data_IF_496035298195
#
_entry.id   IF_496035298195
#
_cell.length_a   1.000
_cell.length_b   1.000
_cell.length_c   1.000
_cell.angle_alpha   90.00
_cell.angle_beta   90.00
_cell.angle_gamma   90.00
#
_symmetry.space_group_name_H-M   'P 1'
#
loop_
_entity.id
_entity.type
_entity.pdbx_description
1 polymer ?
#
# COMPACT_ATOMS: atom_id res chain seq x y z
N UNK A 1 6.38 -4.23 12.26
CA UNK A 1 6.47 -3.76 11.11
C UNK A 1 6.38 -4.60 9.75
N UNK A 2 5.24 -3.78 8.91
CA UNK A 2 4.78 -3.87 7.67
C UNK A 2 5.85 -4.66 6.77
N UNK A 3 5.94 -5.31 6.02
CA UNK A 3 7.18 -6.33 4.75
C UNK A 3 8.23 -5.14 4.68
N UNK A 4 9.08 -5.26 4.86
CA UNK A 4 10.52 -5.15 4.76
C UNK A 4 10.94 -4.81 3.27
N UNK A 5 10.41 -3.88 2.53
CA UNK A 5 10.37 -3.42 1.56
C UNK A 5 10.50 -1.92 0.72
N UNK A 6 11.06 -2.00 -0.50
CA UNK A 6 10.79 -0.24 -1.34
C UNK A 6 9.25 0.00 -0.93
N UNK A 7 8.72 1.55 -0.90
CA UNK A 7 7.92 2.45 -0.95
C UNK A 7 8.09 3.16 -2.14
N UNK A 8 7.29 3.14 -3.11
CA UNK A 8 7.31 3.34 -4.60
C UNK A 8 6.36 4.66 -4.49
N UNK A 9 6.85 6.14 -5.35
CA UNK A 9 5.62 6.94 -5.39
C UNK A 9 5.44 7.08 -6.55
N UNK A 10 3.93 6.89 -7.08
CA UNK A 10 3.70 7.23 -8.19
C UNK A 10 2.86 8.56 -8.45
N UNK A 11 2.45 8.99 -9.31
CA UNK A 11 1.23 9.57 -9.84
C UNK A 11 1.63 10.83 -10.84
N UNK A 12 0.91 11.87 -10.96
CA UNK A 12 1.14 12.59 -12.32
C UNK A 12 2.16 14.00 -11.95
N UNK A 13 2.78 13.73 -12.92
CA UNK A 13 4.05 14.95 -12.88
C UNK A 13 3.29 16.29 -12.20
N UNK A 14 3.94 16.94 -11.15
CA UNK A 14 3.66 18.27 -10.73
C UNK A 14 2.78 17.39 -9.08
N UNK A 15 2.13 16.29 -8.65
CA UNK A 15 1.52 15.79 -7.40
C UNK A 15 3.12 16.21 -6.33
N UNK A 16 4.03 16.48 -6.44
CA UNK A 16 4.81 16.72 -5.07
C UNK A 16 5.34 15.77 -4.78
N UNK A 17 6.03 14.06 -5.89
CA UNK A 17 6.44 13.20 -5.79
C UNK A 17 7.82 12.90 -4.61
N UNK A 18 8.97 14.05 -5.23
CA UNK A 18 10.40 14.04 -4.84
C UNK A 18 10.10 14.96 -3.74
N UNK A 19 9.17 15.77 -3.99
CA UNK A 19 9.07 16.91 -1.85
C UNK A 19 8.76 15.77 -1.16
N UNK A 20 7.63 15.30 -1.22
CA UNK A 20 6.90 14.01 -0.36
C UNK A 20 7.55 13.04 0.02
N UNK A 21 8.30 12.47 -1.12
CA UNK A 21 9.79 11.19 -0.97
C UNK A 21 10.81 11.26 -0.02
N UNK A 22 11.09 12.58 -0.25
CA UNK A 22 12.27 13.13 0.24
C UNK A 22 12.49 13.08 2.05
N UNK A 23 10.81 13.95 2.05
CA UNK A 23 10.45 13.93 3.34
C UNK A 23 10.03 12.57 4.02
N UNK A 24 9.39 12.00 3.65
CA UNK A 24 9.03 10.45 4.07
C UNK A 24 10.32 9.25 4.51
N UNK A 25 11.11 9.70 3.45
CA UNK A 25 12.04 9.09 3.59
C UNK A 25 13.24 9.64 4.65
N UNK A 26 13.53 10.48 4.94
CA UNK A 26 13.82 11.70 6.04
C UNK A 26 13.04 10.72 7.54
N UNK A 27 11.83 11.01 7.61
CA UNK A 27 11.27 10.97 8.74
C UNK A 27 11.29 8.94 9.02
N UNK A 28 11.34 8.21 7.64
CA UNK A 28 11.67 6.66 8.12
C UNK A 28 12.83 6.22 8.31
N UNK A 29 13.98 6.88 8.28
CA UNK A 29 15.16 6.79 7.84
C UNK A 29 15.60 5.86 6.77
N UNK A 30 15.51 6.29 5.40
CA UNK A 30 15.23 5.42 5.08
C UNK A 30 16.01 6.35 3.68
N UNK A 31 16.86 5.41 2.64
CA UNK A 31 17.51 5.82 1.32
C UNK A 31 16.21 6.51 0.44
N UNK A 32 16.81 7.43 -0.59
CA UNK A 32 15.22 7.88 -1.17
C UNK A 32 16.32 8.15 -2.59
N UNK A 33 15.62 7.54 -3.69
CA UNK A 33 15.76 7.50 -5.31
C UNK A 33 14.82 8.42 -5.69
N UNK A 34 15.22 9.02 -6.64
CA UNK A 34 14.41 9.75 -7.91
C UNK A 34 14.56 8.49 -9.29
N UNK A 35 13.65 8.27 -10.06
CA UNK A 35 14.06 7.72 -11.12
C UNK A 35 14.26 8.11 -12.03
N UNK A 36 14.00 9.48 -12.39
CA UNK A 36 13.89 10.63 -13.32
C UNK A 36 15.24 10.22 -13.49
N UNK A 37 15.59 11.29 -11.98
CA UNK A 37 17.21 11.62 -12.21
C UNK A 37 18.22 10.35 -12.25
N UNK A 38 17.76 9.17 -11.97
CA UNK A 38 18.57 8.12 -12.34
C UNK A 38 18.54 7.34 -13.47
N UNK A 39 17.17 7.95 -14.73
CA UNK A 39 17.80 7.90 -16.08
C UNK A 39 18.17 8.91 -16.81
N UNK A 40 18.58 10.21 -16.27
CA UNK A 40 19.61 10.80 -16.98
C UNK A 40 20.76 10.62 -16.69
N UNK A 41 20.82 10.80 -15.22
CA UNK A 41 22.56 9.73 -14.71
C UNK A 41 22.63 8.79 -15.62
N UNK A 42 22.24 7.42 -15.73
CA UNK A 42 22.73 6.45 -16.71
C UNK A 42 22.43 6.40 -18.03
N UNK A 43 21.75 7.28 -19.05
CA UNK A 43 21.81 8.02 -20.26
C UNK A 43 22.72 9.08 -20.54
N UNK A 44 23.28 9.95 -19.57
CA UNK A 44 24.02 11.34 -19.16
C UNK A 44 23.75 12.45 -20.81
N UNK A 45 22.11 12.33 -20.51
CA UNK A 45 21.68 13.50 -21.22
C UNK A 45 20.19 13.68 -20.34
N UNK A 46 19.83 14.38 -20.69
CA UNK A 46 18.17 14.70 -20.30
C UNK A 46 16.88 14.03 -20.32
N UNK A 47 16.03 13.86 -19.85
CA UNK A 47 14.74 13.16 -20.04
C UNK A 47 14.39 13.83 -21.37
N UNK A 48 14.35 15.04 -21.56
CA UNK A 48 14.22 15.83 -22.66
C UNK A 48 14.77 15.58 -24.20
N UNK A 49 16.20 15.27 -24.13
CA UNK A 49 17.08 14.84 -24.77
C UNK A 49 16.98 13.57 -25.43
N UNK A 50 16.76 12.61 -24.26
CA UNK A 50 16.55 11.21 -24.47
C UNK A 50 15.05 10.89 -25.46
N UNK A 51 13.93 11.88 -24.88
CA UNK A 51 12.41 11.72 -25.63
C UNK A 51 13.45 12.18 -27.38
N UNK A 52 14.10 12.92 -27.45
CA UNK A 52 14.03 13.89 -28.75
C UNK A 52 15.07 13.18 -29.34
N UNK A 53 16.20 12.61 -29.36
CA UNK A 53 17.01 11.42 -29.87
C UNK A 53 16.55 9.77 -30.34
N UNK A 54 15.88 9.62 -28.95
CA UNK A 54 15.78 8.35 -28.91
C UNK A 54 14.37 7.58 -29.10
N UNK A 55 13.12 8.58 -29.27
CA UNK A 55 11.57 8.39 -28.82
C UNK A 55 11.63 7.71 -27.85
N UNK A 56 10.24 7.75 -27.60
CA UNK A 56 9.79 7.42 -26.22
C UNK A 56 9.75 5.79 -25.93
N UNK A 57 9.65 4.63 -26.80
CA UNK A 57 9.99 3.40 -26.17
C UNK A 57 11.37 3.52 -26.05
N UNK A 58 12.58 3.94 -26.48
CA UNK A 58 13.53 3.62 -26.17
C UNK A 58 13.61 4.21 -24.68
N UNK A 59 13.09 5.72 -24.36
CA UNK A 59 12.99 6.12 -22.93
C UNK A 59 12.49 5.00 -22.00
N UNK A 60 11.28 4.28 -22.44
CA UNK A 60 10.44 3.66 -21.44
C UNK A 60 11.78 2.13 -20.84
N UNK A 61 12.32 1.92 -21.82
CA UNK A 61 13.27 1.13 -21.79
C UNK A 61 13.95 1.32 -20.80
N UNK A 62 14.78 2.01 -20.95
CA UNK A 62 15.76 2.83 -19.81
C UNK A 62 15.05 2.99 -18.31
N UNK A 63 14.05 3.66 -18.88
CA UNK A 63 12.91 3.77 -17.47
C UNK A 63 12.84 2.11 -16.52
N UNK A 64 12.64 1.11 -17.42
CA UNK A 64 12.65 -0.27 -16.65
C UNK A 64 13.63 -0.71 -16.25
N UNK A 65 14.98 -0.43 -17.29
CA UNK A 65 16.01 -0.93 -16.89
C UNK A 65 16.65 0.19 -15.41
N UNK A 66 16.58 1.00 -15.20
CA UNK A 66 16.52 1.67 -14.39
C UNK A 66 15.79 1.30 -13.02
N UNK A 67 14.69 1.31 -12.81
CA UNK A 67 13.85 0.81 -11.87
C UNK A 67 14.25 -0.42 -11.64
N UNK A 68 14.64 -1.57 -12.43
CA UNK A 68 15.04 -2.77 -12.44
C UNK A 68 16.01 -2.68 -11.20
N UNK A 69 17.06 -2.09 -11.36
CA UNK A 69 18.36 -1.84 -10.54
C UNK A 69 18.03 -1.28 -9.07
N UNK A 70 17.20 -0.05 -9.29
CA UNK A 70 17.05 0.57 -7.97
C UNK A 70 16.00 -0.45 -6.68
N UNK A 71 15.03 -0.94 -7.74
CA UNK A 71 14.39 -2.34 -6.95
C UNK A 71 15.41 -3.21 -6.44
N UNK A 72 16.18 -3.33 -6.21
CA UNK A 72 17.05 -4.37 -5.47
C UNK A 72 17.40 -3.78 -4.50
N UNK A 73 17.25 -2.69 -3.60
CA UNK A 73 17.28 -1.47 -2.47
C UNK A 73 16.46 -2.07 -1.67
N UNK A 74 16.95 -2.38 -0.57
CA UNK A 74 16.15 -2.70 0.74
C UNK A 74 15.70 -1.51 1.47
N UNK A 75 14.64 -1.26 1.55
CA UNK A 75 13.68 -0.43 2.49
C UNK A 75 13.60 0.74 2.23
N UNK A 76 13.84 1.08 0.51
CA UNK A 76 13.81 2.52 -0.08
C UNK A 76 13.01 3.23 0.16
N UNK A 77 12.84 4.40 -0.50
CA UNK A 77 11.56 5.49 -0.80
C UNK A 77 11.77 6.18 -2.07
N UNK A 78 11.14 5.28 -3.15
CA UNK A 78 11.58 5.46 -4.94
C UNK A 78 10.79 6.42 -5.10
N UNK A 79 10.76 7.79 -5.51
CA UNK A 79 10.11 8.26 -6.67
C UNK A 79 10.12 7.90 -8.12
N UNK A 80 8.66 7.56 -8.50
CA UNK A 80 8.55 6.87 -10.26
C UNK A 80 8.14 8.14 -10.91
N UNK A 81 8.79 8.14 -12.71
CA UNK A 81 8.33 8.52 -13.23
C UNK A 81 7.02 8.93 -13.37
N UNK A 82 6.03 9.57 -14.09
CA UNK A 82 4.77 9.87 -14.38
C UNK A 82 4.28 9.03 -15.54
N UNK A 83 4.79 8.11 -16.12
CA UNK A 83 4.58 7.34 -16.78
C UNK A 83 5.17 5.65 -16.68
N UNK A 84 5.68 5.88 -15.77
CA UNK A 84 6.08 4.31 -15.19
C UNK A 84 5.29 3.12 -14.98
N UNK A 85 4.13 3.48 -14.74
CA UNK A 85 2.74 2.61 -14.75
C UNK A 85 2.51 2.39 -15.96
N UNK A 86 2.55 2.79 -16.88
CA UNK A 86 2.36 1.90 -18.76
C UNK A 86 2.85 0.71 -18.41
N UNK A 87 3.92 0.44 -18.59
CA UNK A 87 4.21 -0.78 -18.60
C UNK A 87 4.09 -1.88 -17.79
N UNK A 88 3.60 -2.84 -18.17
CA UNK A 88 3.37 -4.36 -17.28
C UNK A 88 3.91 -4.55 -16.40
N UNK A 89 5.41 -4.85 -17.03
CA UNK A 89 6.40 -5.13 -16.21
C UNK A 89 6.69 -4.52 -15.27
N UNK A 90 6.99 -3.39 -15.25
CA UNK A 90 6.91 -2.18 -14.00
C UNK A 90 6.17 -2.55 -13.24
N UNK A 91 4.87 -2.25 -13.30
CA UNK A 91 3.82 -2.79 -12.53
C UNK A 91 3.97 -4.35 -11.46
N UNK A 92 4.18 -5.38 -12.23
CA UNK A 92 4.59 -6.60 -11.54
C UNK A 92 5.91 -6.39 -10.66
N UNK A 93 6.62 -6.23 -11.24
CA UNK A 93 7.90 -5.40 -10.27
C UNK A 93 7.82 -4.75 -9.05
N UNK A 94 7.14 -3.71 -8.91
CA UNK A 94 6.48 -2.71 -7.98
C UNK A 94 5.43 -3.67 -7.29
N UNK A 95 5.03 -4.76 -7.57
CA UNK A 95 3.72 -4.97 -6.72
C UNK A 95 4.73 -6.25 -6.32
N UNK A 96 5.76 -7.19 -6.38
CA UNK A 96 6.58 -7.74 -5.86
C UNK A 96 8.04 -7.54 -4.86
N UNK A 97 8.12 -6.19 -4.80
CA UNK A 97 9.56 -5.58 -4.01
C UNK A 97 8.96 -4.66 -3.81
N UNK A 98 7.64 -4.30 -3.14
CA UNK A 98 7.56 -2.78 -2.46
C UNK A 98 5.86 -2.82 -2.07
N UNK A 99 5.59 -1.51 -2.13
CA UNK A 99 4.34 -0.96 -1.67
C UNK A 99 4.30 0.43 -2.61
N UNK A 100 3.39 0.27 -3.32
CA UNK A 100 3.01 1.61 -4.20
C UNK A 100 1.89 2.69 -3.12
N UNK A 101 2.18 3.78 -3.12
CA UNK A 101 1.72 5.04 -2.81
C UNK A 101 1.33 6.04 -4.14
N UNK A 102 0.19 6.43 -4.30
CA UNK A 102 -0.43 6.94 -5.12
C UNK A 102 -0.71 8.53 -4.58
N UNK A 103 -0.11 9.44 -4.93
CA UNK A 103 -0.51 10.96 -4.92
C UNK A 103 -1.20 11.32 -5.47
N UNK A 104 -2.77 11.32 -4.87
CA UNK A 104 -4.06 11.99 -5.47
C UNK A 104 -3.81 13.40 -5.69
N UNK A 105 -3.66 13.96 -6.97
CA UNK A 105 -3.69 15.64 -7.09
C UNK A 105 -4.76 15.69 -8.06
N UNK A 106 -5.35 17.00 -7.80
CA UNK A 106 -6.18 17.57 -8.89
C UNK A 106 -5.18 18.05 -9.81
N UNK A 107 -6.61 17.87 -11.50
CA UNK A 107 -5.92 18.70 -12.26
C UNK A 107 -5.58 20.16 -12.63
N UNK A 108 -6.77 20.75 -11.53
CA UNK A 108 -6.47 22.64 -10.84
C UNK A 108 -5.08 22.56 -9.75
N UNK A 109 -4.90 21.68 -8.89
CA UNK A 109 -3.32 21.85 -8.08
C UNK A 109 -2.91 21.52 -9.38
N UNK A 110 -2.47 20.62 -10.07
CA UNK A 110 -1.03 20.28 -11.00
C UNK A 110 -1.11 21.39 -11.87
N UNK A 111 -2.08 21.71 -12.68
CA UNK A 111 -1.67 22.71 -13.58
C UNK A 111 -1.32 24.14 -12.70
N UNK A 112 -1.75 24.80 -11.11
CA UNK A 112 -0.94 25.59 -10.82
C UNK A 112 0.39 25.49 -9.97
N UNK A 113 0.89 24.40 -9.86
CA UNK A 113 2.15 23.34 -9.68
C UNK A 113 2.96 23.70 -10.55
N UNK A 114 2.61 23.16 -11.66
CA UNK A 114 3.55 23.09 -13.04
C UNK A 114 3.54 24.57 -13.59
N UNK A 115 2.38 25.60 -13.87
CA UNK A 115 3.04 26.92 -14.09
C UNK A 115 4.39 27.43 -13.96
N UNK A 116 4.56 27.14 -12.57
CA UNK A 116 5.98 27.56 -12.23
C UNK A 116 7.81 27.21 -13.19
N UNK A 117 7.32 25.68 -13.60
CA UNK A 117 7.87 25.06 -14.28
C UNK A 117 7.73 24.52 -15.77
N UNK A 118 7.23 25.50 -16.45
CA UNK A 118 6.44 25.20 -17.94
C UNK A 118 7.51 24.98 -18.70
N UNK A 119 8.53 26.00 -18.81
CA UNK A 119 9.62 25.67 -19.76
C UNK A 119 10.64 24.71 -19.63
N UNK A 120 10.23 23.23 -18.83
CA UNK A 120 10.76 21.98 -18.67
C UNK A 120 9.87 21.14 -19.25
N UNK A 121 8.56 21.23 -20.11
CA UNK A 121 7.47 21.06 -20.36
C UNK A 121 7.12 20.94 -21.70
N UNK A 122 7.42 20.16 -22.92
CA UNK A 122 7.20 20.68 -24.42
C UNK A 122 5.96 20.41 -24.49
N UNK A 123 5.38 19.42 -24.08
CA UNK A 123 3.70 19.17 -24.21
C UNK A 123 2.72 20.08 -23.62
N UNK A 124 3.30 20.87 -23.06
CA UNK A 124 2.83 22.14 -21.77
C UNK A 124 2.60 23.91 -22.44
N UNK A 125 3.94 23.45 -23.22
CA UNK A 125 4.06 24.50 -23.39
C UNK A 125 3.61 24.90 -24.73
N UNK A 126 3.31 27.00 -24.93
CA UNK A 126 2.44 27.78 -26.43
C UNK A 126 1.28 27.30 -25.55
N UNK A 127 0.53 26.42 -25.16
CA UNK A 127 -0.87 26.65 -25.09
C UNK A 127 -1.46 27.58 -23.78
N UNK A 128 -2.68 28.01 -23.69
CA UNK A 128 -3.54 28.71 -22.65
C UNK A 128 -3.76 27.66 -21.75
N UNK A 129 -3.97 28.61 -20.55
CA UNK A 129 -4.40 27.71 -19.23
C UNK A 129 -5.61 26.83 -19.36
N UNK A 130 -6.71 27.37 -20.02
CA UNK A 130 -7.81 26.32 -20.37
C UNK A 130 -7.13 24.73 -21.27
N UNK A 131 -6.55 24.91 -22.34
CA UNK A 131 -5.73 24.33 -23.06
C UNK A 131 -5.06 23.16 -22.09
N UNK A 132 -4.10 23.56 -21.37
CA UNK A 132 -3.21 23.26 -20.35
C UNK A 132 -3.79 21.84 -19.73
N UNK A 133 -5.08 22.75 -19.21
CA UNK A 133 -6.07 21.92 -18.07
C UNK A 133 -6.68 21.05 -18.54
N UNK A 134 -7.15 21.41 -20.24
CA UNK A 134 -7.65 20.05 -21.25
C UNK A 134 -6.75 18.74 -21.10
N UNK A 135 -5.59 19.24 -21.47
CA UNK A 135 -4.44 17.91 -22.00
C UNK A 135 -3.93 17.66 -20.75
N UNK A 136 -4.03 18.43 -19.63
CA UNK A 136 -3.77 17.41 -18.24
C UNK A 136 -5.23 16.26 -17.92
N UNK A 137 -5.91 16.70 -18.05
CA UNK A 137 -7.00 15.92 -17.99
C UNK A 137 -6.96 14.84 -18.57
N UNK A 138 -6.81 15.28 -20.22
CA UNK A 138 -6.99 14.05 -21.21
C UNK A 138 -6.00 12.65 -20.34
N UNK A 139 -4.42 13.55 -20.22
CA UNK A 139 -2.82 12.71 -19.77
C UNK A 139 -3.60 11.82 -18.87
N UNK A 140 -4.06 12.50 -17.72
CA UNK A 140 -4.45 11.71 -16.57
C UNK A 140 -5.74 10.71 -16.47
N UNK A 141 -6.59 10.79 -17.06
CA UNK A 141 -7.88 10.15 -17.44
C UNK A 141 -6.94 8.31 -18.00
N UNK A 142 -6.27 8.65 -19.02
CA UNK A 142 -5.61 7.08 -18.99
C UNK A 142 -4.97 6.56 -18.24
N UNK A 143 -4.10 7.57 -16.99
CA UNK A 143 -3.26 6.89 -16.06
C UNK A 143 -3.61 6.62 -14.89
N UNK A 144 -5.15 7.37 -14.54
CA UNK A 144 -5.78 7.17 -13.55
C UNK A 144 -6.15 5.84 -12.52
N UNK A 145 -6.65 4.75 -14.16
CA UNK A 145 -6.99 3.45 -13.27
C UNK A 145 -5.61 2.47 -12.84
N UNK A 146 -4.21 3.33 -13.86
CA UNK A 146 -3.42 2.65 -13.20
C UNK A 146 -2.80 3.01 -11.90
N UNK A 147 -3.21 4.27 -11.34
CA UNK A 147 -2.70 5.11 -10.14
C UNK A 147 -3.46 4.47 -9.18
N UNK A 148 -4.64 4.44 -9.48
CA UNK A 148 -5.74 4.40 -8.64
C UNK A 148 -5.71 2.42 -7.99
N UNK A 149 -5.25 1.69 -8.76
CA UNK A 149 -4.19 0.51 -8.42
C UNK A 149 -3.11 0.13 -7.52
N UNK A 150 -2.87 1.17 -6.45
CA UNK A 150 -1.95 1.32 -5.69
C UNK A 150 -2.23 0.80 -4.51
N UNK A 151 -1.21 0.76 -3.69
CA UNK A 151 -1.43 -0.10 -2.58
C UNK A 151 -2.17 1.22 -1.36
N UNK A 152 -2.10 2.19 -1.79
CA UNK A 152 -1.88 3.27 -0.99
C UNK A 152 -2.29 4.22 -1.95
N UNK A 153 -3.23 5.13 -1.06
CA UNK A 153 -3.48 6.52 -1.61
C UNK A 153 -3.65 7.87 -0.97
N UNK A 154 -3.13 8.66 -1.32
CA UNK A 154 -3.13 10.12 -0.32
C UNK A 154 -3.43 11.01 -0.80
N UNK A 155 -4.54 12.24 -0.72
CA UNK A 155 -5.13 13.42 -1.04
C UNK A 155 -3.57 14.52 -1.05
N UNK A 156 -2.97 15.24 -1.84
CA UNK A 156 -2.65 16.37 -1.91
C UNK A 156 -2.74 17.76 -1.57
N UNK A 157 -4.41 17.99 -2.32
CA UNK A 157 -4.74 19.08 -2.71
C UNK A 157 -5.17 19.59 -1.00
N UNK A 158 -4.81 21.26 -1.47
CA UNK A 158 -4.95 22.05 -0.13
C UNK A 158 -4.39 21.42 1.04
N UNK A 159 -3.00 20.16 1.20
CA UNK A 159 -2.28 20.02 2.76
C UNK A 159 -1.07 20.10 2.26
N UNK A 160 -1.06 20.67 3.94
CA UNK A 160 0.23 21.02 3.78
C UNK A 160 1.57 19.36 3.50
N UNK A 161 2.76 19.42 3.12
CA UNK A 161 3.51 18.48 2.70
C UNK A 161 3.73 17.65 4.15
N UNK A 162 3.85 18.11 5.17
CA UNK A 162 3.88 17.58 6.38
C UNK A 162 3.09 16.74 6.79
N UNK A 163 1.11 17.35 6.57
CA UNK A 163 0.14 16.46 6.57
C UNK A 163 0.13 15.43 5.98
N UNK A 164 0.62 15.66 4.61
CA UNK A 164 0.67 14.28 3.54
C UNK A 164 1.50 13.36 4.00
N UNK A 165 2.66 13.83 4.26
CA UNK A 165 3.42 12.41 4.97
C UNK A 165 3.01 11.90 6.35
N UNK A 166 2.90 13.11 6.86
CA UNK A 166 2.05 12.01 8.33
C UNK A 166 0.87 11.03 8.24
N UNK A 167 0.06 10.88 7.39
CA UNK A 167 -0.95 10.28 6.81
C UNK A 167 -0.46 9.45 6.03
N UNK A 168 0.76 9.39 5.02
CA UNK A 168 1.32 8.06 5.02
C UNK A 168 1.84 7.41 5.49
N UNK A 169 2.52 8.05 7.08
CA UNK A 169 3.51 7.43 8.04
C UNK A 169 2.16 6.41 8.56
N UNK A 170 0.82 7.62 8.83
CA UNK A 170 -0.45 6.67 9.65
C UNK A 170 -0.58 5.00 9.34
N UNK A 171 -0.82 5.68 7.94
CA UNK A 171 -1.27 3.96 6.86
C UNK A 171 -0.30 3.03 6.72
N UNK A 172 1.14 3.50 6.38
CA UNK A 172 2.24 2.55 6.93
C UNK A 172 2.09 1.84 8.01
N UNK A 173 1.98 2.44 9.27
CA UNK A 173 2.37 2.27 10.28
C UNK A 173 1.22 1.45 11.26
N UNK A 174 -0.12 2.12 10.69
CA UNK A 174 -1.54 1.27 10.86
C UNK A 174 -1.67 -0.36 10.64
N UNK A 175 -0.73 -1.10 9.95
CA UNK A 175 -0.61 -2.59 9.86
C UNK A 175 0.73 -2.82 10.50
N UNK A 176 1.58 -2.31 11.24
CA UNK A 176 2.42 -2.59 11.85
C UNK A 176 1.97 -2.91 13.74
N UNK A 177 2.75 -4.35 13.93
CA UNK A 177 2.12 -4.33 15.23
C UNK A 177 3.01 -3.42 16.26
N UNK A 178 2.61 -3.05 17.40
CA UNK A 178 2.99 -2.26 18.50
C UNK A 178 3.95 -2.41 18.94
N UNK A 179 4.31 -4.21 19.40
CA UNK A 179 5.34 -4.78 19.75
C UNK A 179 5.05 -6.51 19.12
N UNK A 180 6.86 -6.51 19.41
CA UNK A 180 6.51 -8.20 18.95
C UNK A 180 7.01 -9.17 20.20
N UNK A 181 6.34 -9.61 20.63
CA UNK A 181 7.10 -10.76 21.79
C UNK A 181 8.06 -11.73 21.38
N UNK A 182 9.37 -11.44 21.96
CA UNK A 182 10.41 -12.37 21.93
C UNK A 182 10.39 -13.69 22.48
N UNK A 183 10.20 -14.65 21.88
CA UNK A 183 10.13 -16.26 22.25
C UNK A 183 10.68 -16.94 21.41
N UNK A 184 11.55 -16.81 20.90
CA UNK A 184 12.43 -17.60 19.76
C UNK A 184 11.57 -17.82 18.41
N UNK A 185 11.31 -19.66 18.01
CA UNK A 185 10.60 -19.83 17.23
C UNK A 185 9.05 -19.86 17.69
N UNK A 186 8.59 -19.07 18.69
CA UNK A 186 7.06 -18.81 18.88
C UNK A 186 6.89 -17.25 19.14
N UNK A 187 7.87 -16.34 18.25
CA UNK A 187 7.53 -15.17 18.74
C UNK A 187 6.33 -14.43 17.62
N UNK A 188 5.22 -13.84 18.20
CA UNK A 188 4.06 -13.53 17.60
C UNK A 188 4.34 -11.71 18.16
N UNK A 189 3.57 -10.69 16.92
CA UNK A 189 3.18 -9.58 16.78
C UNK A 189 2.25 -9.16 17.45
N UNK A 190 1.98 -8.10 18.88
CA UNK A 190 0.68 -7.55 18.95
C UNK A 190 0.68 -5.95 18.37
N UNK A 191 -0.36 -6.52 17.89
CA UNK A 191 -1.03 -4.88 17.19
C UNK A 191 -2.14 -4.34 18.64
N UNK A 192 -1.87 -3.20 18.97
CA UNK A 192 -3.18 -1.60 19.67
C UNK A 192 -3.51 -1.04 18.70
N UNK A 193 -4.44 -0.92 18.50
CA UNK A 193 -5.30 0.21 17.74
C UNK A 193 -6.76 0.48 17.45
N UNK A 194 -7.01 1.79 18.14
CA UNK A 194 -8.44 2.01 18.02
C UNK A 194 -8.97 1.46 16.64
N UNK A 195 -10.23 0.82 16.87
CA UNK A 195 -10.64 0.36 15.02
C UNK A 195 -10.26 -0.96 14.63
N UNK A 196 -9.14 -1.34 15.07
CA UNK A 196 -8.29 -2.59 14.50
C UNK A 196 -9.13 -3.62 14.07
N UNK A 197 -10.19 -3.93 14.45
CA UNK A 197 -11.04 -4.74 13.82
C UNK A 197 -11.90 -4.42 11.94
N UNK A 198 -11.97 -3.28 12.03
CA UNK A 198 -11.85 -2.89 10.30
C UNK A 198 -10.59 -3.09 9.74
N UNK A 199 -9.66 -3.64 10.10
CA UNK A 199 -8.32 -4.08 9.60
C UNK A 199 -7.49 -5.59 9.39
N UNK A 200 -8.52 -6.51 10.49
CA UNK A 200 -8.25 -7.47 10.59
C UNK A 200 -7.62 -8.14 9.39
N UNK A 201 -8.89 -8.68 8.14
CA UNK A 201 -7.92 -8.78 7.07
C UNK A 201 -7.25 -8.56 6.38
N UNK A 202 -6.68 -7.38 6.17
CA UNK A 202 -5.36 -6.75 6.37
C UNK A 202 -4.08 -7.63 7.20
N UNK A 203 -3.95 -7.55 8.23
CA UNK A 203 -3.22 -7.96 9.16
C UNK A 203 -3.39 -9.51 8.46
N UNK A 204 -4.36 -10.13 8.62
CA UNK A 204 -4.43 -11.90 8.50
C UNK A 204 -3.64 -12.25 7.23
N UNK A 205 -3.64 -11.38 6.06
CA UNK A 205 -3.16 -11.47 4.58
C UNK A 205 -1.68 -11.10 4.76
N UNK A 206 -1.23 -9.84 5.64
CA UNK A 206 0.08 -9.50 5.60
C UNK A 206 1.25 -10.72 6.87
N UNK A 207 0.53 -11.30 7.53
CA UNK A 207 1.06 -12.66 8.38
C UNK A 207 0.93 -13.43 7.65
N UNK A 208 0.47 -13.53 6.22
CA UNK A 208 0.51 -14.64 5.19
C UNK A 208 -0.09 -15.78 6.02
N UNK A 209 -1.13 -15.67 7.10
CA UNK A 209 -2.02 -16.97 7.96
C UNK A 209 -3.46 -17.77 6.85
N UNK A 210 -3.37 -18.62 7.12
CA UNK A 210 -4.30 -19.48 6.29
C UNK A 210 -6.02 -19.07 6.32
N UNK A 211 -5.82 -19.60 4.46
CA UNK A 211 -7.42 -18.71 4.05
C UNK A 211 -8.65 -19.43 4.92
N UNK A 212 -8.72 -20.49 5.33
CA UNK A 212 -9.48 -20.54 6.16
C UNK A 212 -9.37 -20.35 7.63
N UNK A 213 -10.62 -19.40 8.33
CA UNK A 213 -10.55 -18.87 9.54
C UNK A 213 -11.84 -19.87 10.32
N UNK A 214 -11.77 -19.77 11.44
CA UNK A 214 -12.34 -20.07 12.93
C UNK A 214 -12.21 -18.75 13.56
N UNK A 215 -13.65 -18.02 13.63
CA UNK A 215 -13.39 -17.46 14.66
C UNK A 215 -14.19 -18.06 15.95
N UNK A 216 -13.53 -18.01 17.00
CA UNK A 216 -14.21 -18.41 18.14
C UNK A 216 -13.60 -17.47 19.06
N UNK A 217 -15.55 -17.84 19.76
CA UNK A 217 -16.17 -15.98 20.57
C UNK A 217 -16.87 -16.71 21.51
N UNK A 218 -17.07 -16.06 22.55
CA UNK A 218 -18.01 -16.33 23.55
C UNK A 218 -19.69 -15.61 22.95
N UNK A 219 -20.49 -15.95 23.71
CA UNK A 219 -22.09 -15.66 22.87
C UNK A 219 -22.33 -14.06 23.12
N UNK A 220 -21.90 -13.71 24.19
CA UNK A 220 -22.00 -12.58 24.72
C UNK A 220 -20.94 -11.19 23.59
N UNK A 221 -19.69 -11.58 23.30
CA UNK A 221 -19.29 -11.19 22.47
C UNK A 221 -19.21 -11.43 20.93
N UNK A 222 -20.19 -12.66 20.80
CA UNK A 222 -20.25 -13.02 19.67
C UNK A 222 -21.78 -11.85 19.16
N UNK A 223 -22.77 -11.45 20.00
CA UNK A 223 -23.54 -10.40 19.76
C UNK A 223 -23.13 -9.22 19.46
N UNK A 224 -22.17 -8.43 19.78
CA UNK A 224 -21.27 -7.73 19.82
C UNK A 224 -20.58 -7.24 18.27
N UNK A 225 -19.72 -8.31 18.02
CA UNK A 225 -18.82 -8.00 16.87
C UNK A 225 -18.41 -9.56 15.80
N UNK A 226 -19.17 -10.48 16.22
CA UNK A 226 -19.16 -11.41 15.19
C UNK A 226 -19.72 -11.27 13.58
N UNK A 227 -20.34 -10.75 13.36
CA UNK A 227 -21.38 -10.44 12.12
C UNK A 227 -20.36 -9.55 11.49
N UNK A 228 -20.40 -8.47 12.26
CA UNK A 228 -19.12 -7.27 11.58
C UNK A 228 -17.63 -8.16 11.36
N UNK A 229 -17.34 -9.05 12.05
CA UNK A 229 -15.71 -9.45 11.48
C UNK A 229 -16.11 -11.17 10.20
N UNK A 230 -16.64 -11.11 10.92
CA UNK A 230 -17.58 -11.77 9.27
C UNK A 230 -17.44 -11.59 7.88
N UNK A 231 -18.48 -10.92 8.06
CA UNK A 231 -18.79 -10.12 7.28
C UNK A 231 -17.32 -9.60 6.38
N UNK A 232 -16.43 -8.88 7.15
CA UNK A 232 -15.40 -8.10 6.51
C UNK A 232 -14.39 -9.58 6.18
N UNK A 233 -13.83 -10.30 6.63
CA UNK A 233 -13.12 -11.62 6.21
C UNK A 233 -13.75 -12.19 4.88
N UNK A 234 -15.25 -12.17 4.83
CA UNK A 234 -15.51 -13.22 3.79
C UNK A 234 -15.54 -12.17 2.76
N UNK A 235 -15.68 -10.66 2.83
CA UNK A 235 -15.90 -9.70 1.53
C UNK A 235 -14.38 -9.66 0.71
N UNK A 236 -13.22 -10.31 2.13
CA UNK A 236 -11.91 -10.14 1.35
C UNK A 236 -11.39 -11.13 0.96
N UNK A 237 -12.25 -12.16 1.15
CA UNK A 237 -12.11 -13.97 0.13
C UNK A 237 -11.52 -14.93 1.12
N UNK A 238 -12.14 -14.89 2.60
CA UNK A 238 -11.49 -15.74 3.55
C UNK A 238 -12.68 -16.57 3.27
N UNK A 239 -12.18 -18.49 3.81
CA UNK A 239 -13.68 -19.26 4.34
C UNK A 239 -13.93 -19.02 5.73
N UNK A 240 -14.61 -18.65 6.37
CA UNK A 240 -15.06 -18.26 7.75
C UNK A 240 -15.69 -19.22 8.33
N UNK A 241 -15.59 -19.86 9.51
CA UNK A 241 -16.52 -21.08 10.29
C UNK A 241 -16.33 -19.93 11.84
N UNK A 242 -17.87 -20.09 11.89
CA UNK A 242 -18.11 -19.44 13.42
C UNK A 242 -18.17 -20.70 14.70
N UNK A 243 -17.93 -20.24 15.58
CA UNK A 243 -18.12 -21.27 16.49
C UNK A 243 -18.44 -20.51 17.73
N UNK A 244 -18.92 -20.24 18.35
CA UNK A 244 -19.85 -19.85 19.59
C UNK A 244 -19.69 -20.90 21.22
N UNK A 245 -19.12 -20.34 21.58
CA UNK A 245 -19.05 -20.82 23.03
C UNK A 245 -19.97 -20.53 23.92
N UNK A 246 -20.01 -20.87 25.17
CA UNK A 246 -20.95 -20.35 26.29
C UNK A 246 -20.60 -19.27 26.97
N UNK A 247 -21.08 -18.00 27.60
CA UNK A 247 -20.01 -16.85 27.88
C UNK A 247 -19.54 -17.37 29.65
N UNK A 248 -18.81 -16.77 30.09
CA UNK A 248 -18.08 -16.91 31.26
C UNK A 248 -17.08 -18.03 31.89
N UNK A 249 -17.07 -18.04 32.90
CA UNK A 249 -15.43 -18.63 33.13
C UNK A 249 -16.04 -19.81 33.17
N UNK A 250 -17.10 -20.71 33.49
CA UNK A 250 -17.40 -21.82 33.03
C UNK A 250 -16.75 -22.83 31.70
N UNK A 251 -16.88 -21.99 30.53
CA UNK A 251 -16.93 -21.59 29.21
C UNK A 251 -15.06 -22.58 29.24
N UNK A 252 -13.84 -22.52 30.60
CA UNK A 252 -12.88 -22.49 30.63
C UNK A 252 -12.73 -24.00 31.04
N UNK A 253 -13.22 -24.83 30.54
CA UNK A 253 -13.28 -26.32 30.67
C UNK A 253 -12.61 -27.59 29.38
N UNK A 254 -12.40 -28.48 29.56
CA UNK A 254 -12.27 -29.54 29.15
C UNK A 254 -13.24 -30.08 27.88
N UNK A 255 -14.28 -30.23 28.23
CA UNK A 255 -15.39 -30.66 27.85
C UNK A 255 -16.00 -29.62 26.22
N UNK A 256 -15.68 -27.96 26.59
CA UNK A 256 -15.99 -27.42 25.48
C UNK A 256 -14.70 -27.24 24.86
N UNK A 257 -13.45 -27.21 25.26
CA UNK A 257 -12.26 -27.24 24.02
C UNK A 257 -12.31 -28.78 23.45
N UNK A 258 -13.00 -30.03 23.78
CA UNK A 258 -13.61 -30.93 22.87
C UNK A 258 -14.27 -30.72 22.30
N UNK A 259 -15.51 -30.46 22.39
CA UNK A 259 -16.38 -29.84 21.47
C UNK A 259 -16.03 -29.16 20.59
N UNK A 260 -14.84 -28.12 20.56
CA UNK A 260 -14.14 -27.00 19.58
C UNK A 260 -13.61 -28.21 18.93
N UNK A 261 -12.36 -29.03 19.23
CA UNK A 261 -11.60 -29.91 18.55
C UNK A 261 -12.47 -30.22 17.50
N UNK A 262 -13.54 -31.17 17.78
CA UNK A 262 -14.41 -32.26 16.98
C UNK A 262 -15.46 -31.24 15.88
N UNK A 263 -15.42 -29.83 16.21
CA UNK A 263 -15.98 -29.03 15.50
C UNK A 263 -15.21 -29.03 14.74
N UNK A 264 -13.64 -28.67 14.53
CA UNK A 264 -12.69 -27.84 13.89
C UNK A 264 -12.15 -29.00 12.73
N UNK A 265 -12.27 -30.49 13.00
CA UNK A 265 -12.36 -31.43 12.88
C UNK A 265 -13.03 -32.00 11.47
N UNK A 266 -14.55 -31.56 11.71
CA UNK A 266 -15.27 -32.02 10.95
C UNK A 266 -14.98 -30.81 9.70
N UNK A 267 -15.18 -29.62 10.04
CA UNK A 267 -14.99 -28.54 9.09
C UNK A 267 -13.32 -28.82 8.04
N UNK A 268 -12.46 -29.91 9.02
CA UNK A 268 -11.10 -30.09 8.33
C UNK A 268 -10.02 -28.48 8.34
N UNK A 269 -10.28 -28.32 9.49
CA UNK A 269 -8.95 -27.12 9.99
C UNK A 269 -7.76 -27.97 9.83
N UNK A 270 -6.56 -27.58 9.01
CA UNK A 270 -5.00 -27.77 8.96
C UNK A 270 -3.86 -26.93 9.90
N UNK A 271 -3.29 -28.03 9.51
CA UNK A 271 -2.02 -26.72 9.90
C UNK A 271 -2.02 -25.12 9.28
N UNK A 272 -2.81 -25.10 7.87
CA UNK A 272 -2.46 -24.22 7.41
C UNK A 272 -3.34 -23.52 7.30
N UNK A 273 -4.83 -23.88 8.44
CA UNK A 273 -5.67 -23.36 8.98
C UNK A 273 -5.44 -21.79 10.32
N UNK A 274 -6.14 -20.90 10.07
CA UNK A 274 -6.01 -19.64 10.83
C UNK A 274 -7.54 -19.80 11.76
N UNK A 275 -6.79 -19.91 13.37
CA UNK A 275 -7.64 -19.70 14.64
C UNK A 275 -8.14 -18.18 14.87
N UNK A 276 -8.98 -17.91 14.63
CA UNK A 276 -8.98 -16.15 15.25
C UNK A 276 -9.79 -16.36 16.95
N UNK A 277 -9.34 -15.88 18.18
CA UNK A 277 -10.30 -16.00 19.69
C UNK A 277 -10.26 -14.39 19.81
N UNK A 278 -11.84 -14.11 19.27
CA UNK A 278 -12.42 -13.26 19.83
C UNK A 278 -12.90 -13.11 21.20
N UNK A 279 -12.34 -11.93 21.94
CA UNK A 279 -12.90 -11.98 22.85
C UNK A 279 -13.19 -10.05 23.35
N UNK A 280 -13.50 -9.79 24.82
CA UNK A 280 -13.87 -9.06 25.27
C UNK A 280 -14.74 -8.38 26.82
N UNK A 281 -14.25 -7.85 27.49
CA UNK A 281 -15.43 -7.14 28.51
C UNK A 281 -15.79 -6.55 28.42
#
# INVERSE_FOLDING_TARGET
MSKAGNIYIVGFMGAGKSVVGKLLAEKLERKYYDTDSLVEKSANITISELFEESGEEQFRSVESSVLKKVSLENNAVISCGGGLLLLEENRELLSRTGTTLYLDTSPETLLTRLIRSIDNRPLLKGLSDTEKLDKIKEMLADRLPLYQSSNFSVKTDNNSIEDVVNDVIKDLTASAPAMIVDLGERSYPIYIQQGISSKIGKIITDLHLGKKIAIITDEIVSELHLEAIDKLLSDTGFEVLNVKIPAGESSKSLSVMSTLYDRLLEERFERNSTVIALGGG
#
